data_IF_603744000885
#
_entry.id   IF_603744000885
#
_cell.length_a   1.000
_cell.length_b   1.000
_cell.length_c   1.000
_cell.angle_alpha   90.00
_cell.angle_beta   90.00
_cell.angle_gamma   90.00
#
_symmetry.space_group_name_H-M   'P 1'
#
loop_
_entity.id
_entity.type
_entity.pdbx_description
1 polymer ?
#
# COMPACT_ATOMS: atom_id res chain seq x y z
N UNK A 1 18.05 16.46 1.36
CA UNK A 1 16.71 16.60 1.69
C UNK A 1 16.54 17.42 3.12
N UNK A 2 15.84 18.07 3.60
CA UNK A 2 15.46 18.83 4.95
C UNK A 2 14.31 18.02 5.76
N UNK A 3 15.17 17.15 6.69
CA UNK A 3 14.45 16.34 7.43
C UNK A 3 13.62 17.09 8.74
N UNK A 4 13.86 17.95 9.34
CA UNK A 4 12.72 18.69 10.15
C UNK A 4 12.24 20.14 9.57
N UNK A 5 11.13 20.06 9.70
CA UNK A 5 10.46 21.67 9.98
C UNK A 5 9.93 21.91 11.14
N UNK A 6 10.48 23.41 11.35
CA UNK A 6 10.95 23.47 12.83
C UNK A 6 10.92 22.63 13.98
N UNK A 7 10.57 22.30 14.33
CA UNK A 7 10.52 21.32 16.08
C UNK A 7 9.96 19.43 15.17
N UNK A 8 9.67 19.10 14.23
CA UNK A 8 8.95 17.73 13.80
C UNK A 8 10.00 17.43 12.52
N UNK A 9 9.54 16.13 12.27
CA UNK A 9 10.04 15.64 11.19
C UNK A 9 9.20 15.90 10.04
N UNK A 10 9.92 15.99 8.83
CA UNK A 10 8.79 16.23 7.68
C UNK A 10 7.64 15.32 7.45
N UNK A 11 8.15 14.18 7.79
CA UNK A 11 7.15 13.08 7.70
C UNK A 11 5.65 13.25 8.24
N UNK A 12 6.30 13.26 9.77
CA UNK A 12 5.02 13.60 10.89
C UNK A 12 3.85 14.34 9.94
N UNK A 13 4.21 15.64 8.90
CA UNK A 13 2.71 16.20 8.76
C UNK A 13 1.88 15.94 7.69
N UNK A 14 2.80 14.30 6.96
CA UNK A 14 1.42 13.31 5.74
C UNK A 14 1.13 12.90 6.93
N UNK A 15 1.97 12.08 8.12
CA UNK A 15 1.41 11.24 8.82
C UNK A 15 0.36 11.45 9.44
N UNK A 16 0.30 12.53 10.19
CA UNK A 16 -0.79 13.08 11.38
C UNK A 16 -2.01 13.70 10.38
N UNK A 17 -1.86 14.28 8.71
CA UNK A 17 -2.90 14.77 7.90
C UNK A 17 -3.60 13.26 7.43
N UNK A 18 -3.15 12.50 6.95
CA UNK A 18 -3.32 11.07 6.93
C UNK A 18 -4.81 10.70 8.33
N UNK A 19 -4.34 10.61 9.46
CA UNK A 19 -4.88 10.29 10.68
C UNK A 19 -5.97 11.15 10.75
N UNK A 20 -5.79 12.60 11.00
CA UNK A 20 -6.66 13.41 10.72
C UNK A 20 -8.11 13.37 9.79
N UNK A 21 -7.65 13.22 8.28
CA UNK A 21 -8.32 13.05 7.11
C UNK A 21 -9.11 11.53 7.23
N UNK A 22 -8.36 10.48 8.02
CA UNK A 22 -9.35 9.42 8.36
C UNK A 22 -10.30 9.58 9.37
N UNK A 23 -9.81 9.86 10.76
CA UNK A 23 -11.26 10.46 11.97
C UNK A 23 -12.19 11.84 11.35
N UNK A 24 -11.92 12.79 10.04
CA UNK A 24 -12.29 13.67 9.99
C UNK A 24 -13.86 13.25 8.71
N UNK A 25 -13.59 12.37 7.91
CA UNK A 25 -14.07 12.00 7.09
C UNK A 25 -14.90 10.40 7.04
N UNK A 26 -13.84 9.28 7.35
CA UNK A 26 -14.63 7.52 6.71
C UNK A 26 -15.99 7.31 7.45
N UNK A 27 -16.09 8.06 8.96
CA UNK A 27 -17.06 7.89 9.42
C UNK A 27 -18.78 8.46 8.41
N UNK A 28 -18.72 9.34 7.93
CA UNK A 28 -19.73 9.98 7.09
C UNK A 28 -20.22 9.57 5.81
N UNK A 29 -18.91 9.25 5.09
CA UNK A 29 -19.15 8.82 3.28
C UNK A 29 -17.76 7.73 2.95
N UNK A 30 -17.76 7.09 2.05
CA UNK A 30 -16.56 6.55 1.80
C UNK A 30 -15.50 7.44 1.31
N UNK A 31 -14.42 7.53 1.24
CA UNK A 31 -13.45 8.27 0.78
C UNK A 31 -12.37 7.65 0.41
N UNK A 32 -11.52 8.43 -0.76
CA UNK A 32 -10.00 7.87 -1.03
C UNK A 32 -9.07 8.96 -0.79
N UNK A 33 -8.35 8.42 -0.43
CA UNK A 33 -6.92 9.27 -0.18
C UNK A 33 -5.45 8.60 -0.55
N UNK A 34 -4.32 9.13 -1.12
CA UNK A 34 -3.17 8.89 -1.71
C UNK A 34 -2.17 9.74 -0.61
N UNK A 35 -1.62 9.16 -0.10
CA UNK A 35 -0.44 10.15 0.50
C UNK A 35 0.61 9.73 0.56
N UNK A 36 1.36 10.67 0.31
CA UNK A 36 3.08 10.49 -0.30
C UNK A 36 3.81 11.17 0.42
N UNK A 37 5.10 10.29 1.16
CA UNK A 37 6.77 10.86 1.44
C UNK A 37 7.59 10.52 1.37
N UNK A 38 8.48 11.03 0.83
CA UNK A 38 10.06 10.46 0.09
C UNK A 38 10.96 11.30 1.40
N UNK A 39 10.56 11.71 2.29
CA UNK A 39 11.35 12.33 3.05
C UNK A 39 12.64 11.43 3.89
N UNK A 40 12.38 10.67 4.46
CA UNK A 40 13.57 9.31 5.16
C UNK A 40 13.86 8.34 4.14
N UNK A 41 13.22 8.30 3.02
CA UNK A 41 13.46 6.83 1.83
C UNK A 41 13.99 7.37 0.56
N UNK A 42 13.94 7.98 0.64
CA UNK A 42 14.32 8.88 -1.07
C UNK A 42 15.99 8.40 -1.44
N UNK A 43 16.89 9.56 -0.59
CA UNK A 43 18.67 9.69 -1.16
C UNK A 43 19.00 9.12 0.14
N UNK A 44 18.95 7.92 0.83
CA UNK A 44 19.36 7.14 2.38
C UNK A 44 18.73 5.76 2.36
N UNK A 45 19.33 4.53 1.83
CA UNK A 45 19.10 3.26 2.20
C UNK A 45 18.95 2.79 3.37
N UNK A 46 19.73 3.91 4.49
CA UNK A 46 19.83 3.09 6.29
C UNK A 46 18.80 4.02 6.97
N UNK A 47 18.19 5.12 6.45
CA UNK A 47 17.18 6.13 7.46
C UNK A 47 15.84 5.38 7.49
N UNK A 48 15.63 4.51 6.64
CA UNK A 48 13.88 3.94 6.81
C UNK A 48 14.34 3.02 8.08
N UNK A 49 15.59 2.49 8.29
CA UNK A 49 15.74 1.21 9.51
C UNK A 49 16.04 2.23 10.64
N UNK A 50 16.06 3.37 10.61
CA UNK A 50 16.18 4.36 11.84
C UNK A 50 14.58 4.84 12.16
N UNK A 51 14.17 5.09 10.67
CA UNK A 51 12.27 5.81 11.41
C UNK A 51 11.30 4.35 11.65
N UNK A 52 11.88 3.19 11.03
CA UNK A 52 10.97 1.69 12.01
C UNK A 52 9.83 2.26 12.72
N UNK A 53 10.87 2.43 13.90
CA UNK A 53 10.08 3.31 15.07
C UNK A 53 8.96 3.49 15.26
N UNK A 54 9.18 4.82 14.58
CA UNK A 54 8.25 5.84 14.40
C UNK A 54 6.66 5.33 13.62
N UNK A 55 7.50 4.68 12.23
CA UNK A 55 6.35 4.45 11.47
C UNK A 55 5.69 3.43 12.16
N UNK A 56 5.98 2.80 13.18
CA UNK A 56 5.43 1.48 13.65
C UNK A 56 4.40 1.85 14.44
N UNK A 57 4.85 3.07 15.67
CA UNK A 57 4.23 3.82 16.28
C UNK A 57 2.84 4.60 16.00
N UNK A 58 3.20 5.03 14.64
CA UNK A 58 2.09 5.88 13.83
C UNK A 58 0.58 4.53 13.43
N UNK A 59 1.45 3.61 12.64
CA UNK A 59 0.56 2.46 12.55
C UNK A 59 -0.06 1.89 13.73
N UNK A 60 0.12 1.70 14.65
CA UNK A 60 0.03 0.74 15.95
C UNK A 60 -1.08 1.82 16.76
N UNK A 61 -1.12 2.96 16.35
CA UNK A 61 -2.01 4.40 16.74
C UNK A 61 -2.65 4.53 16.02
N UNK A 62 -3.10 4.35 14.69
CA UNK A 62 -4.12 4.37 13.84
C UNK A 62 -4.46 2.61 14.07
N UNK A 63 -4.56 2.53 14.68
CA UNK A 63 -5.17 0.72 14.69
C UNK A 63 -5.85 1.31 15.55
N UNK A 64 -4.93 1.76 17.37
CA UNK A 64 -5.66 1.56 18.70
C UNK A 64 -6.40 2.67 18.74
N UNK A 65 -6.91 4.20 17.88
CA UNK A 65 -8.20 4.80 17.85
C UNK A 65 -8.71 4.83 17.18
N UNK A 66 -9.29 3.48 16.30
CA UNK A 66 -10.05 3.31 15.53
C UNK A 66 -10.14 3.44 13.89
N UNK A 67 -9.02 4.26 13.64
CA UNK A 67 -8.74 4.94 12.28
C UNK A 67 -8.99 3.74 11.26
N UNK A 68 -8.32 2.88 11.84
CA UNK A 68 -8.39 1.69 10.59
C UNK A 68 -9.44 0.51 10.57
N UNK A 69 -10.38 0.75 11.55
CA UNK A 69 -12.07 0.18 11.69
C UNK A 69 -12.51 0.03 10.34
N UNK A 70 -12.88 0.87 10.01
CA UNK A 70 -13.24 0.91 8.57
C UNK A 70 -12.90 1.61 7.06
N UNK A 71 -11.57 1.40 7.05
CA UNK A 71 -10.34 2.04 6.47
C UNK A 71 -9.31 0.50 5.54
N UNK A 72 -9.39 0.23 4.20
CA UNK A 72 -8.59 -0.54 3.69
C UNK A 72 -7.71 0.02 3.43
N UNK A 73 -6.34 -0.23 4.16
CA UNK A 73 -5.10 0.57 3.95
C UNK A 73 -3.89 -0.11 3.04
N UNK A 74 -3.27 0.46 2.09
CA UNK A 74 -2.46 0.21 1.34
C UNK A 74 -1.15 0.88 1.70
N UNK A 75 -0.12 0.43 2.03
CA UNK A 75 1.38 0.95 2.60
C UNK A 75 2.14 0.77 1.80
N UNK A 76 2.57 1.38 0.58
CA UNK A 76 3.72 0.68 -0.57
C UNK A 76 4.66 1.60 -0.89
N UNK A 77 5.74 1.36 -1.85
CA UNK A 77 6.94 2.23 -2.09
C UNK A 77 6.64 2.09 -4.13
N UNK A 78 7.24 2.77 -4.56
CA UNK A 78 7.27 2.52 -5.95
C UNK A 78 8.20 2.35 -6.02
N UNK A 79 9.46 2.11 -5.94
CA UNK A 79 10.50 1.29 -6.34
C UNK A 79 11.28 1.12 -4.81
N UNK A 80 12.26 0.31 -5.47
CA UNK A 80 13.57 0.09 -3.47
C UNK A 80 14.42 0.76 -3.65
N UNK A 81 16.05 0.62 -3.52
CA UNK A 81 16.85 1.36 -3.43
C UNK A 81 17.23 1.92 -4.37
N UNK A 82 16.95 3.27 -5.08
CA UNK A 82 17.67 4.04 -6.36
C UNK A 82 18.97 4.56 -6.65
N UNK A 83 19.15 4.62 -4.75
CA UNK A 83 20.27 5.81 -4.77
C UNK A 83 21.14 5.06 -3.59
N UNK A 84 22.06 5.88 -3.86
CA UNK A 84 23.43 5.33 -2.54
C UNK A 84 24.17 4.54 -2.95
N UNK A 85 25.01 3.82 -2.28
CA UNK A 85 26.06 3.38 -2.51
C UNK A 85 25.76 1.47 -2.73
N UNK A 86 24.15 1.21 -2.15
CA UNK A 86 24.05 -0.12 -2.23
C UNK A 86 23.76 -0.84 -4.04
N UNK A 87 23.59 0.62 -4.85
CA UNK A 87 23.47 0.31 -6.09
C UNK A 87 25.41 -0.32 -6.74
N UNK A 88 26.02 0.30 -6.35
CA UNK A 88 26.96 0.04 -6.82
C UNK A 88 27.66 -1.23 -6.74
N UNK A 89 26.93 -2.14 -6.23
CA UNK A 89 27.31 -3.82 -5.83
C UNK A 89 26.27 -4.27 -7.68
N UNK A 90 26.84 -5.23 -7.74
CA UNK A 90 26.84 -6.10 -9.02
C UNK A 90 25.15 -6.51 -8.85
N UNK A 91 24.82 -6.74 -7.74
CA UNK A 91 23.32 -6.93 -7.48
C UNK A 91 22.26 -6.08 -7.81
N UNK A 92 23.14 -4.68 -7.42
CA UNK A 92 22.44 -2.98 -6.83
C UNK A 92 21.25 -2.91 -7.71
N UNK A 93 20.85 -3.85 -8.93
CA UNK A 93 19.63 -4.02 -9.98
C UNK A 93 18.81 -4.32 -9.29
N UNK A 94 18.99 -5.86 -8.34
CA UNK A 94 17.67 -5.97 -7.89
C UNK A 94 17.12 -5.22 -6.64
N UNK A 95 18.19 -4.68 -5.96
CA UNK A 95 17.43 -3.41 -4.78
C UNK A 95 16.41 -2.24 -5.18
N UNK A 96 16.78 -1.83 -6.26
CA UNK A 96 16.07 -1.10 -7.42
C UNK A 96 14.58 -1.45 -7.58
N UNK A 97 14.15 -2.53 -7.67
CA UNK A 97 12.99 -3.76 -8.32
C UNK A 97 12.41 -3.98 -7.04
N UNK A 98 12.66 -3.78 -5.71
CA UNK A 98 12.19 -4.74 -4.67
C UNK A 98 11.30 -3.50 -3.89
N UNK A 99 10.31 -3.09 -4.48
CA UNK A 99 9.27 -1.67 -3.84
C UNK A 99 8.46 -3.06 -2.30
N UNK A 100 8.50 -2.22 -1.40
CA UNK A 100 8.00 -2.82 -0.30
C UNK A 100 5.90 -2.35 -0.58
N UNK A 101 5.40 -3.27 -0.52
CA UNK A 101 4.01 -3.60 -0.27
C UNK A 101 3.03 -3.88 0.54
N UNK A 102 2.44 -3.57 1.69
CA UNK A 102 1.59 -3.79 2.73
C UNK A 102 -0.03 -3.49 2.37
N UNK A 103 -0.67 -4.44 2.65
CA UNK A 103 -1.97 -4.35 2.47
C UNK A 103 -2.63 -4.69 3.82
N UNK A 104 -3.72 -3.62 4.36
CA UNK A 104 -4.46 -4.25 5.92
C UNK A 104 -5.66 -4.19 5.22
N UNK A 105 -6.81 -5.04 5.74
CA UNK A 105 -8.13 -5.32 5.76
C UNK A 105 -8.64 -5.02 6.97
N UNK A 106 -9.81 -4.30 7.10
CA UNK A 106 -10.04 -4.17 8.48
C UNK A 106 -10.89 -5.11 8.88
N UNK A 107 -11.20 -5.56 10.17
CA UNK A 107 -11.54 -7.08 10.61
C UNK A 107 -13.11 -7.35 10.08
N UNK A 108 -13.80 -6.34 9.93
CA UNK A 108 -15.14 -6.89 9.31
C UNK A 108 -14.97 -7.16 7.88
N UNK A 109 -13.93 -6.72 7.23
CA UNK A 109 -14.11 -7.04 5.58
C UNK A 109 -13.52 -8.78 5.73
N UNK A 110 -13.04 -8.80 6.24
CA UNK A 110 -11.90 -10.27 6.18
C UNK A 110 -13.19 -11.28 6.87
N UNK A 111 -13.93 -10.84 7.37
CA UNK A 111 -15.51 -11.69 8.09
C UNK A 111 -16.39 -11.62 7.09
N UNK A 112 -16.24 -10.67 6.36
CA UNK A 112 -17.60 -10.13 5.30
C UNK A 112 -17.19 -11.32 3.79
N UNK A 113 -15.43 -11.09 3.60
CA UNK A 113 -15.68 -11.73 2.52
C UNK A 113 -13.99 -12.66 2.58
N UNK A 114 -14.10 -13.78 3.22
CA UNK A 114 -13.05 -14.98 4.16
C UNK A 114 -12.10 -15.00 2.78
N UNK A 115 -12.91 -15.52 1.39
CA UNK A 115 -12.45 -15.91 0.35
C UNK A 115 -11.25 -14.67 0.00
N UNK A 116 -11.46 -13.65 0.01
CA UNK A 116 -10.48 -12.28 -0.04
C UNK A 116 -9.44 -12.30 0.29
N UNK A 117 -9.33 -12.38 1.64
CA UNK A 117 -8.41 -11.96 2.80
C UNK A 117 -7.61 -13.52 2.63
N UNK A 118 -7.98 -14.46 2.02
CA UNK A 118 -7.71 -16.20 1.85
C UNK A 118 -6.56 -15.94 0.55
N UNK A 119 -7.15 -15.35 -0.54
CA UNK A 119 -6.45 -15.27 -1.58
C UNK A 119 -5.24 -13.66 -1.71
N UNK A 120 -5.60 -12.71 -1.32
CA UNK A 120 -4.55 -11.98 -0.56
C UNK A 120 -3.38 -12.72 0.54
N UNK A 121 -3.68 -13.17 1.39
CA UNK A 121 -3.07 -14.12 2.21
C UNK A 121 -1.74 -15.17 1.02
N UNK A 122 -2.60 -15.74 0.67
CA UNK A 122 -1.43 -16.79 -0.31
C UNK A 122 -0.81 -15.75 -1.41
N UNK A 123 -1.08 -14.40 -1.89
CA UNK A 123 -0.51 -13.69 -2.81
C UNK A 123 0.82 -13.15 -2.18
N UNK A 124 0.74 -12.87 -0.99
CA UNK A 124 1.83 -12.69 -0.24
C UNK A 124 3.29 -13.28 -0.96
N UNK A 125 3.56 -14.84 -1.23
CA UNK A 125 4.62 -15.27 -1.77
C UNK A 125 4.58 -15.72 -3.30
N UNK A 126 3.69 -14.74 -3.92
CA UNK A 126 3.55 -14.74 -5.55
C UNK A 126 3.97 -13.36 -6.31
N UNK A 127 4.32 -13.29 -7.44
CA UNK A 127 4.71 -12.17 -8.27
C UNK A 127 3.22 -11.45 -8.68
N UNK A 128 3.75 -10.05 -8.53
CA UNK A 128 2.59 -9.45 -9.09
C UNK A 128 2.70 -7.68 -9.72
N UNK A 129 2.05 -7.08 -9.67
CA UNK A 129 2.56 -5.45 -10.70
C UNK A 129 1.42 -4.78 -10.10
N UNK A 130 1.69 -3.96 -10.57
CA UNK A 130 1.14 -2.85 -10.26
C UNK A 130 -0.62 -2.36 -11.18
N UNK A 131 -0.49 -3.15 -12.07
CA UNK A 131 -1.39 -3.79 -12.65
C UNK A 131 -2.85 -4.35 -12.00
N UNK A 132 -2.29 -5.29 -11.16
CA UNK A 132 -2.76 -6.26 -10.38
C UNK A 132 -3.61 -5.40 -8.96
N UNK A 133 -2.63 -4.50 -8.27
CA UNK A 133 -3.51 -3.17 -7.74
C UNK A 133 -3.92 -2.39 -8.03
N UNK A 134 -4.07 -2.03 -9.48
CA UNK A 134 -5.16 -0.96 -9.94
C UNK A 134 -6.39 -1.75 -10.44
N UNK A 135 -6.38 -3.16 -10.48
CA UNK A 135 -7.49 -4.37 -10.64
C UNK A 135 -8.25 -4.24 -9.94
N UNK A 136 -7.55 -4.07 -8.49
CA UNK A 136 -8.06 -4.48 -6.99
C UNK A 136 -8.72 -3.15 -6.37
N UNK A 137 -7.80 -1.98 -6.93
CA UNK A 137 -8.80 -0.45 -6.46
C UNK A 137 -10.23 -0.73 -7.42
N UNK A 138 -9.90 -1.07 -8.72
CA UNK A 138 -11.28 -0.93 -9.17
C UNK A 138 -12.25 -1.62 -8.27
N UNK A 139 -11.88 -2.89 -8.24
CA UNK A 139 -12.81 -4.24 -7.75
C UNK A 139 -13.12 -4.22 -6.11
N UNK A 140 -12.71 -2.97 -5.40
CA UNK A 140 -13.20 -2.85 -4.27
C UNK A 140 -14.25 -1.38 -4.13
N UNK A 141 -14.10 -0.80 -5.14
CA UNK A 141 -15.45 -0.08 -5.65
C UNK A 141 -16.39 -0.59 -6.10
N UNK A 142 -16.31 -1.92 -6.83
CA UNK A 142 -17.76 -2.75 -7.33
C UNK A 142 -18.25 -3.27 -6.64
N UNK A 143 -17.20 -4.04 -5.33
CA UNK A 143 -17.81 -4.06 -3.77
C UNK A 143 -18.79 -3.14 -2.97
N UNK A 144 -18.30 -1.79 -2.85
CA UNK A 144 -19.04 -0.76 -2.62
C UNK A 144 -20.80 -0.16 -3.84
N UNK A 145 -20.62 -1.09 -4.97
CA UNK A 145 -21.36 -0.55 -5.73
C UNK A 145 -22.48 -1.13 -5.77
N UNK A 146 -23.58 -1.33 -6.50
CA UNK A 146 -25.14 -1.38 -6.69
C UNK A 146 -24.93 -2.78 -7.66
N UNK A 147 -25.70 -3.89 -7.45
CA UNK A 147 -25.86 -5.28 -8.21
C UNK A 147 -25.79 -4.99 -9.57
N UNK A 148 -26.03 -3.56 -9.90
CA UNK A 148 -26.80 -3.34 -11.57
C UNK A 148 -25.51 -1.86 -11.64
N UNK A 149 -24.57 -1.92 -11.44
CA UNK A 149 -23.52 -1.57 -11.14
C UNK A 149 -22.54 -1.85 -12.36
N UNK A 150 -22.33 -0.37 -13.04
CA UNK A 150 -21.43 -1.15 -14.33
C UNK A 150 -19.80 -1.62 -14.09
N UNK A 151 -19.54 -2.94 -14.38
CA UNK A 151 -18.39 -2.75 -13.94
C UNK A 151 -17.32 -2.51 -14.81
N UNK A 152 -15.97 -1.95 -13.80
CA UNK A 152 -14.88 -1.13 -13.99
C UNK A 152 -14.21 -1.65 -15.59
N UNK A 153 -13.65 -1.02 -16.46
CA UNK A 153 -13.50 -1.93 -17.08
C UNK A 153 -11.61 -2.06 -16.81
N UNK A 154 -11.19 -3.55 -17.06
CA UNK A 154 -9.93 -4.17 -16.78
C UNK A 154 -9.02 -3.30 -17.32
N UNK A 155 -7.56 -3.32 -16.85
CA UNK A 155 -6.54 -2.89 -17.58
C UNK A 155 -6.17 -3.58 -18.98
N UNK A 156 -6.36 -2.44 -19.66
CA UNK A 156 -5.92 -2.87 -21.01
C UNK A 156 -4.42 -2.93 -21.64
N UNK A 157 -3.59 -2.35 -21.23
CA UNK A 157 -2.35 -3.40 -20.70
C UNK A 157 -1.93 -4.23 -20.32
N UNK A 158 -2.37 -4.43 -19.92
CA UNK A 158 -2.52 -5.79 -19.01
C UNK A 158 -3.78 -6.92 -18.71
N UNK A 159 -3.96 -7.40 -20.23
CA UNK A 159 -5.30 -8.26 -20.20
C UNK A 159 -5.16 -9.66 -19.26
N UNK A 160 -4.26 -10.15 -18.75
CA UNK A 160 -4.09 -11.41 -17.53
C UNK A 160 -3.83 -10.91 -16.30
N UNK A 161 -4.26 -9.49 -15.65
CA UNK A 161 -3.73 -9.09 -14.73
C UNK A 161 -5.37 -8.61 -13.93
N UNK A 162 -5.38 -9.26 -12.75
CA UNK A 162 -6.38 -9.05 -12.36
C UNK A 162 -6.49 -8.95 -10.72
N UNK A 163 -7.32 -8.70 -10.22
CA UNK A 163 -7.25 -7.75 -8.71
C UNK A 163 -6.52 -9.02 -7.16
N UNK A 164 -5.65 -8.37 -6.62
CA UNK A 164 -5.16 -9.25 -5.80
C UNK A 164 -5.80 -9.81 -4.66
N UNK A 165 -7.57 -9.51 -4.93
CA UNK A 165 -8.45 -10.53 -3.63
C UNK A 165 -8.68 -11.68 -4.44
N UNK A 166 -7.90 -11.92 -5.83
CA UNK A 166 -8.12 -13.13 -6.13
C UNK A 166 -6.87 -14.37 -6.06
N UNK A 167 -6.76 -15.49 -6.18
CA UNK A 167 -5.50 -16.10 -6.28
C UNK A 167 -4.74 -15.97 -7.33
N UNK A 168 -2.96 -15.41 -7.77
CA UNK A 168 -2.69 -15.25 -8.87
C UNK A 168 -2.02 -16.34 -9.09
N UNK A 169 -1.82 -17.09 -10.33
CA UNK A 169 -1.19 -18.26 -10.27
C UNK A 169 0.40 -17.94 -10.37
N UNK A 170 1.14 -19.04 -9.78
CA UNK A 170 2.50 -19.98 -9.53
C UNK A 170 3.27 -19.30 -10.55
N UNK A 171 2.40 -19.45 -12.20
CA UNK A 171 3.21 -19.67 -13.33
C UNK A 171 3.29 -18.13 -14.14
N UNK A 172 2.98 -17.45 -13.41
CA UNK A 172 3.04 -15.72 -13.98
C UNK A 172 4.36 -15.31 -13.43
N UNK A 173 5.46 -14.90 -14.14
CA UNK A 173 6.35 -13.92 -14.19
C UNK A 173 5.73 -12.22 -14.64
N UNK A 174 6.27 -11.79 -13.29
CA UNK A 174 6.43 -10.08 -13.55
C UNK A 174 6.91 -9.77 -12.15
N UNK A 175 8.01 -8.50 -12.66
CA UNK A 175 9.30 -8.34 -11.24
C UNK A 175 8.33 -8.46 -9.91
N UNK A 176 8.98 -8.78 -9.02
CA UNK A 176 8.49 -8.84 -7.57
C UNK A 176 8.06 -7.60 -6.98
N UNK A 177 7.58 -8.15 -5.55
CA UNK A 177 7.21 -7.01 -4.30
C UNK A 177 7.89 -7.97 -3.50
#
# INVERSE_FOLDING_TARGET
>A
MTYCYGRRLANYYIYDYGRQFMQRFVAERPIWGMLWSNHFSHDDCFMPAAMEPKILGDLLGYRSDGSLEHTIMIFFADHGARFGSLLSLSEGYLEERLPMMFIYLPPWFRAQYPKYAEALALNQHRLSSNFDLHNTLKHIIELGGTPDGVGLPRSYNCPTCQSLLYPISISVTYVAI
#
